data_IF_583650000559
#
_entry.id   IF_583650000559
#
_cell.length_a   1.000
_cell.length_b   1.000
_cell.length_c   1.000
_cell.angle_alpha   90.00
_cell.angle_beta   90.00
_cell.angle_gamma   90.00
#
_symmetry.space_group_name_H-M   'P 1'
#
loop_
_entity.id
_entity.type
_entity.pdbx_description
1 polymer ?
#
# COMPACT_ATOMS: atom_id res chain seq x y z
N UNK A 1 -15.71 8.01 0.41
CA UNK A 1 -14.63 7.45 1.31
C UNK A 1 -14.29 5.69 1.16
N UNK A 2 -13.68 5.34 1.92
CA UNK A 2 -13.54 3.51 1.91
C UNK A 2 -12.25 3.04 2.75
N UNK A 3 -12.66 2.63 3.67
CA UNK A 3 -12.08 2.22 4.65
C UNK A 3 -12.04 0.51 4.73
N UNK A 4 -10.13 0.16 5.01
CA UNK A 4 -9.68 -0.76 4.63
C UNK A 4 -8.63 -1.83 5.74
N UNK A 5 -8.54 -2.65 5.56
CA UNK A 5 -7.65 -3.29 6.31
C UNK A 5 -6.53 -4.34 6.19
N UNK A 6 -5.16 -3.87 6.08
CA UNK A 6 -3.65 -4.43 5.46
C UNK A 6 -3.86 -5.50 6.53
N UNK A 7 -3.47 -6.92 5.89
CA UNK A 7 -3.24 -8.22 6.54
C UNK A 7 -1.76 -8.27 6.65
N UNK A 8 -1.03 -7.59 6.36
CA UNK A 8 0.23 -8.07 5.90
C UNK A 8 0.96 -8.15 7.15
N UNK A 9 1.33 -7.11 8.00
CA UNK A 9 1.76 -7.30 9.45
C UNK A 9 0.58 -7.79 10.85
N UNK A 10 -0.38 -7.16 10.23
CA UNK A 10 -1.50 -7.86 11.13
C UNK A 10 -1.39 -9.40 11.03
N UNK A 11 -0.98 -10.25 10.15
CA UNK A 11 -0.77 -11.79 9.84
C UNK A 11 0.47 -12.18 9.48
N UNK A 12 0.79 -12.00 7.86
CA UNK A 12 1.80 -12.08 7.76
C UNK A 12 1.96 -11.74 6.02
N UNK A 13 3.19 -11.55 5.83
CA UNK A 13 3.52 -11.02 4.51
C UNK A 13 3.86 -11.99 3.29
N UNK A 14 4.53 -13.09 3.69
CA UNK A 14 4.62 -13.95 2.71
C UNK A 14 3.87 -15.86 3.43
N UNK A 15 3.65 -15.74 4.55
CA UNK A 15 3.00 -17.03 4.80
C UNK A 15 1.49 -17.28 4.43
N UNK A 16 0.55 -17.87 4.84
CA UNK A 16 -0.19 -17.93 4.95
C UNK A 16 -1.69 -17.01 4.58
N UNK A 17 -2.67 -17.37 3.95
CA UNK A 17 -3.94 -16.54 4.32
C UNK A 17 -4.69 -16.62 5.38
N UNK A 18 -4.47 -15.54 6.47
CA UNK A 18 -4.98 -15.30 7.84
C UNK A 18 -7.05 -15.39 7.20
N UNK A 19 -7.83 -16.51 7.46
CA UNK A 19 -9.16 -16.56 7.12
C UNK A 19 -9.53 -15.88 8.53
N UNK A 20 -9.66 -16.33 9.51
CA UNK A 20 -10.23 -15.73 10.79
C UNK A 20 -9.29 -14.05 11.15
N UNK A 21 -9.00 -13.34 10.42
CA UNK A 21 -8.42 -11.91 9.99
C UNK A 21 -9.43 -11.54 9.01
N UNK A 22 -10.03 -12.26 8.21
CA UNK A 22 -10.38 -11.58 7.09
C UNK A 22 -12.26 -11.65 7.31
N UNK A 23 -12.34 -12.63 8.18
CA UNK A 23 -13.34 -12.47 9.19
C UNK A 23 -13.97 -11.56 10.25
N UNK A 24 -12.54 -11.18 10.98
CA UNK A 24 -12.63 -10.08 11.69
C UNK A 24 -13.34 -8.59 11.33
N UNK A 25 -12.30 -8.45 9.85
CA UNK A 25 -12.41 -7.14 9.48
C UNK A 25 -14.08 -7.33 8.46
N UNK A 26 -14.45 -8.31 8.09
CA UNK A 26 -15.75 -8.03 7.80
C UNK A 26 -16.46 -7.67 8.58
N UNK A 27 -17.00 -8.88 9.65
CA UNK A 27 -17.38 -8.88 10.73
C UNK A 27 -17.47 -7.18 11.36
N UNK A 28 -16.24 -6.40 11.39
CA UNK A 28 -15.91 -5.07 11.52
C UNK A 28 -16.92 -3.83 10.97
N UNK A 29 -17.09 -4.57 9.82
CA UNK A 29 -17.64 -3.30 8.42
C UNK A 29 -16.28 -2.47 8.14
N UNK A 30 -15.13 -2.96 7.83
CA UNK A 30 -14.52 -2.64 6.54
C UNK A 30 -15.08 -2.67 5.07
N UNK A 31 -14.69 -1.76 4.15
CA UNK A 31 -15.42 -1.74 3.05
C UNK A 31 -14.44 -3.07 2.21
N UNK A 32 -13.23 -3.01 2.80
CA UNK A 32 -12.36 -4.20 2.18
C UNK A 32 -11.07 -4.91 2.87
N UNK A 33 -10.48 -5.48 2.50
CA UNK A 33 -8.93 -5.88 2.75
C UNK A 33 -8.06 -6.06 1.65
N UNK A 34 -6.93 -5.56 2.50
CA UNK A 34 -5.59 -5.12 1.70
C UNK A 34 -5.18 -6.14 1.99
N UNK A 35 -4.24 -7.17 0.90
CA UNK A 35 -3.52 -7.72 1.00
C UNK A 35 -1.76 -7.67 0.11
N UNK A 36 -0.80 -7.98 1.20
CA UNK A 36 0.50 -8.27 0.30
C UNK A 36 0.21 -8.69 -1.34
N UNK A 37 0.63 -7.74 -2.16
CA UNK A 37 0.34 -8.34 -3.53
C UNK A 37 2.01 -9.63 -3.89
N UNK A 38 3.06 -9.83 -3.46
CA UNK A 38 4.03 -10.75 -3.45
C UNK A 38 3.20 -11.83 -2.37
N UNK A 39 2.10 -12.13 -1.14
CA UNK A 39 1.36 -13.05 -1.08
C UNK A 39 0.23 -13.58 -2.03
N UNK A 40 -0.05 -12.96 -2.48
CA UNK A 40 -1.01 -13.23 -3.11
C UNK A 40 -0.83 -13.92 -4.55
N UNK A 41 -0.04 -13.09 -4.92
CA UNK A 41 0.95 -14.14 -6.49
C UNK A 41 2.31 -14.97 -6.31
N UNK A 42 2.21 -15.46 -4.82
CA UNK A 42 2.79 -16.90 -4.46
C UNK A 42 2.00 -17.98 -3.98
N UNK A 43 0.52 -17.34 -4.05
CA UNK A 43 -0.64 -18.41 -4.33
C UNK A 43 -0.48 -19.75 -5.11
N UNK A 44 -1.12 -20.99 -4.99
CA UNK A 44 -1.07 -21.52 -5.98
C UNK A 44 -2.40 -21.26 -6.65
N UNK A 45 -3.08 -21.98 -7.84
CA UNK A 45 -4.41 -21.66 -8.51
C UNK A 45 -5.10 -21.85 -7.64
N UNK A 46 -5.40 -23.48 -7.46
CA UNK A 46 -6.52 -23.45 -6.36
C UNK A 46 -6.43 -22.76 -5.02
N UNK A 47 -5.39 -22.41 -4.06
CA UNK A 47 -5.69 -21.78 -3.40
C UNK A 47 -5.48 -20.28 -3.60
N UNK A 48 -5.79 -19.42 -4.71
CA UNK A 48 -6.04 -18.23 -4.91
C UNK A 48 -7.54 -18.29 -5.83
N UNK A 49 -8.04 -19.54 -6.17
CA UNK A 49 -9.60 -19.65 -6.50
C UNK A 49 -10.30 -19.73 -4.70
N UNK A 50 -9.69 -20.61 -4.08
CA UNK A 50 -10.27 -20.59 -2.73
C UNK A 50 -10.59 -19.06 -2.04
N UNK A 51 -9.19 -18.42 -2.05
CA UNK A 51 -9.22 -16.78 -1.68
C UNK A 51 -10.54 -16.29 -2.10
N UNK A 52 -10.84 -16.20 -3.77
CA UNK A 52 -11.71 -15.42 -4.86
C UNK A 52 -12.76 -15.91 -4.53
N UNK A 53 -13.15 -16.89 -3.98
CA UNK A 53 -14.65 -17.86 -3.28
C UNK A 53 -14.69 -16.99 -1.98
N UNK A 54 -13.26 -17.09 -1.16
CA UNK A 54 -13.90 -16.47 0.06
C UNK A 54 -14.30 -15.16 0.40
N UNK A 55 -13.55 -14.49 -0.32
CA UNK A 55 -13.71 -12.72 -0.41
C UNK A 55 -15.18 -12.24 -0.98
N UNK A 56 -16.02 -13.30 -1.58
CA UNK A 56 -17.12 -13.28 -2.78
C UNK A 56 -17.97 -13.24 -1.50
N UNK A 57 -17.88 -14.74 -0.91
CA UNK A 57 -18.81 -14.74 -0.09
C UNK A 57 -18.95 -13.91 1.26
N UNK A 58 -17.35 -13.61 1.90
CA UNK A 58 -17.70 -12.60 2.78
C UNK A 58 -18.37 -11.20 2.38
N UNK A 59 -18.61 -11.22 1.17
CA UNK A 59 -18.88 -9.72 0.39
C UNK A 59 -17.60 -8.85 0.72
N UNK A 60 -16.48 -9.28 0.77
CA UNK A 60 -15.62 -7.95 1.25
C UNK A 60 -14.63 -7.40 -0.09
N UNK A 61 -14.27 -6.78 -0.33
CA UNK A 61 -13.59 -6.28 -1.34
C UNK A 61 -12.15 -6.41 -1.44
N UNK A 62 -11.17 -6.62 -2.52
CA UNK A 62 -9.71 -6.27 -2.37
C UNK A 62 -9.55 -5.51 -2.88
N UNK A 63 -9.89 -4.25 -2.83
CA UNK A 63 -9.99 -2.73 -3.22
C UNK A 63 -8.55 -2.33 -3.68
N UNK A 64 -7.49 -2.25 -2.66
CA UNK A 64 -5.56 -2.18 -2.32
C UNK A 64 -5.11 -3.32 -2.42
N UNK A 65 -3.93 -3.21 -3.31
CA UNK A 65 -3.02 -4.52 -2.23
C UNK A 65 -1.39 -3.56 -2.08
N UNK A 66 -0.84 -4.42 -1.11
CA UNK A 66 0.66 -3.54 -0.68
C UNK A 66 1.93 -4.88 -1.02
N UNK A 67 3.11 -4.20 -0.82
CA UNK A 67 3.87 -4.74 -0.97
C UNK A 67 4.29 -5.41 -2.58
N UNK A 68 4.19 -4.78 -3.71
CA UNK A 68 3.90 -4.73 -4.99
C UNK A 68 5.03 -6.16 -5.26
N UNK A 69 6.09 -5.97 -4.62
CA UNK A 69 7.07 -6.94 -5.06
C UNK A 69 7.94 -7.90 -4.10
N UNK A 70 7.90 -8.88 -4.09
CA UNK A 70 8.91 -10.04 -3.18
C UNK A 70 10.62 -9.74 -3.26
N UNK A 71 11.01 -9.65 -2.30
CA UNK A 71 12.53 -9.10 -1.80
C UNK A 71 13.25 -9.86 -2.77
N UNK A 72 12.90 -11.29 -3.44
CA UNK A 72 14.02 -11.72 -4.38
C UNK A 72 14.10 -10.76 -5.77
N UNK A 73 12.83 -9.93 -5.88
CA UNK A 73 12.45 -9.70 -7.73
C UNK A 73 13.18 -8.09 -7.65
N UNK A 74 14.88 -7.79 -7.29
CA UNK A 74 15.26 -6.71 -6.72
C UNK A 74 15.17 -5.89 -8.25
N UNK A 75 14.08 -4.66 -7.74
CA UNK A 75 13.82 -4.00 -9.46
C UNK A 75 15.00 -2.96 -8.89
N UNK A 76 15.65 -2.36 -8.47
CA UNK A 76 16.92 -1.46 -8.21
C UNK A 76 17.92 -2.02 -8.79
N UNK A 77 18.19 -3.15 -8.77
CA UNK A 77 19.83 -3.36 -9.32
C UNK A 77 19.86 -3.04 -10.93
N UNK A 78 21.65 -3.02 -10.92
CA UNK A 78 21.83 -2.39 -12.93
C UNK A 78 21.38 -3.43 -13.62
N UNK A 79 21.12 -4.42 -13.52
CA UNK A 79 20.73 -5.72 -14.54
C UNK A 79 19.59 -6.43 -13.57
N UNK A 80 18.13 -5.45 -14.28
CA UNK A 80 17.12 -6.17 -13.66
C UNK A 80 17.03 -7.48 -14.67
N UNK A 81 16.24 -8.05 -14.13
CA UNK A 81 15.75 -9.72 -14.54
C UNK A 81 14.58 -9.56 -15.37
N UNK A 82 14.36 -8.92 -16.28
CA UNK A 82 13.11 -8.38 -16.88
C UNK A 82 12.49 -9.31 -17.44
N UNK A 83 12.45 -10.52 -17.93
CA UNK A 83 11.98 -11.71 -17.61
C UNK A 83 11.33 -12.18 -16.64
N UNK A 84 12.13 -12.35 -15.18
CA UNK A 84 11.16 -12.77 -14.32
C UNK A 84 10.34 -11.63 -13.85
N UNK A 85 10.76 -10.53 -13.62
CA UNK A 85 9.94 -9.20 -13.09
C UNK A 85 8.64 -9.03 -14.38
N UNK A 86 8.61 -9.02 -15.44
CA UNK A 86 7.69 -9.62 -16.43
C UNK A 86 6.29 -10.38 -15.93
N UNK A 87 6.87 -11.74 -16.38
CA UNK A 87 5.96 -12.86 -15.76
C UNK A 87 5.31 -12.91 -14.62
N UNK A 88 6.45 -12.33 -13.35
CA UNK A 88 5.51 -12.56 -12.03
C UNK A 88 4.46 -11.04 -12.10
N UNK A 89 4.98 -10.03 -12.93
CA UNK A 89 3.37 -9.40 -13.04
C UNK A 89 2.14 -9.29 -13.79
N UNK A 90 2.49 -9.88 -14.71
CA UNK A 90 1.43 -10.59 -15.53
C UNK A 90 0.87 -11.41 -14.66
N UNK A 91 1.26 -12.36 -14.00
CA UNK A 91 0.28 -13.28 -13.08
C UNK A 91 -0.23 -12.46 -12.35
N UNK A 92 0.31 -11.77 -11.47
CA UNK A 92 0.17 -10.74 -10.45
C UNK A 92 -0.95 -9.73 -10.69
N UNK A 93 -1.29 -8.99 -11.98
CA UNK A 93 -1.99 -8.21 -12.33
C UNK A 93 -3.16 -9.16 -13.02
N UNK A 94 -2.89 -10.21 -13.22
CA UNK A 94 -4.28 -11.15 -13.95
C UNK A 94 -5.29 -11.46 -12.81
N UNK A 95 -4.17 -11.79 -11.55
CA UNK A 95 -5.18 -11.66 -10.13
C UNK A 95 -5.64 -11.27 -9.45
N UNK A 96 -5.27 -9.66 -9.64
CA UNK A 96 -5.16 -8.35 -9.35
C UNK A 96 -6.86 -8.27 -9.50
N UNK A 97 -7.25 -8.18 -11.34
CA UNK A 97 -8.31 -8.06 -12.16
C UNK A 97 -9.53 -9.12 -11.74
N UNK A 98 -8.83 -10.28 -10.75
CA UNK A 98 -10.09 -11.41 -10.74
C UNK A 98 -10.84 -10.71 -9.08
N UNK A 99 -9.73 -10.53 -8.55
CA UNK A 99 -10.29 -9.83 -7.05
C UNK A 99 -11.10 -8.46 -7.26
N UNK A 100 -11.01 -7.84 -8.32
CA UNK A 100 -11.55 -6.37 -8.87
C UNK A 100 -10.60 -5.34 -7.90
N UNK A 101 -9.28 -5.54 -8.14
CA UNK A 101 -8.31 -4.60 -7.12
C UNK A 101 -8.05 -3.32 -7.81
N UNK A 102 -7.65 -2.10 -7.84
CA UNK A 102 -8.00 -0.72 -8.15
C UNK A 102 -6.07 -0.27 -8.00
N UNK A 103 -6.09 -0.37 -6.82
CA UNK A 103 -4.34 0.05 -6.31
C UNK A 103 -3.79 -0.62 -5.93
N UNK A 104 -2.68 -0.60 -6.27
CA UNK A 104 -1.28 -1.07 -6.13
C UNK A 104 -0.11 -0.19 -5.33
N UNK A 105 -0.14 -0.65 -4.15
CA UNK A 105 1.12 -0.01 -3.49
C UNK A 105 2.20 -0.36 -4.18
N UNK A 106 3.16 0.54 -4.22
CA UNK A 106 4.89 0.59 -4.67
C UNK A 106 5.14 0.40 -3.26
N UNK A 107 5.68 -0.14 -2.09
CA UNK A 107 6.42 -0.05 -0.98
C UNK A 107 7.78 -0.74 -1.39
N UNK A 108 7.50 -2.14 -1.01
CA UNK A 108 8.29 -3.17 -1.54
C UNK A 108 10.03 -2.99 -0.69
N UNK A 109 10.16 -2.94 0.32
CA UNK A 109 12.05 -2.13 0.58
C UNK A 109 12.58 -2.82 0.39
N UNK A 110 12.16 -4.67 0.17
CA UNK A 110 13.22 -5.53 0.12
C UNK A 110 13.91 -5.78 -1.24
N UNK A 111 13.20 -5.13 -2.29
CA UNK A 111 13.37 -5.08 -3.75
C UNK A 111 13.41 -4.03 -4.22
N UNK A 112 12.88 -2.64 -3.47
CA UNK A 112 12.97 -1.64 -3.98
C UNK A 112 14.54 -0.73 -3.01
N UNK A 113 15.38 -1.03 -2.18
CA UNK A 113 16.27 -0.71 -1.53
C UNK A 113 17.50 -0.47 -2.46
N UNK A 114 18.24 0.35 -2.59
CA UNK A 114 19.58 0.67 -3.22
C UNK A 114 20.49 -0.02 -2.67
N UNK A 115 21.23 -0.80 -4.14
CA UNK A 115 22.68 -1.44 -3.60
C UNK A 115 23.91 -0.21 -3.16
N UNK A 116 24.30 -1.03 -2.57
CA UNK A 116 25.54 -0.19 -2.01
C UNK A 116 26.15 0.64 -3.38
N UNK A 117 26.65 2.04 -2.75
CA UNK A 117 27.36 2.63 -4.09
C UNK A 117 26.41 3.37 -5.03
N UNK A 118 25.20 2.68 -5.06
CA UNK A 118 24.28 3.39 -5.95
C UNK A 118 23.63 4.59 -5.32
N UNK A 119 23.74 6.10 -6.68
CA UNK A 119 23.48 7.43 -6.03
C UNK A 119 22.02 7.27 -6.28
N UNK A 120 21.28 8.13 -5.80
CA UNK A 120 19.76 8.03 -5.79
C UNK A 120 19.25 8.57 -7.24
N UNK A 121 19.94 9.65 -8.06
CA UNK A 121 19.42 9.79 -9.47
C UNK A 121 19.55 8.48 -10.43
N UNK A 122 20.60 7.39 -10.13
CA UNK A 122 20.46 6.28 -10.93
C UNK A 122 19.70 5.10 -10.11
N UNK A 123 19.38 5.34 -9.08
CA UNK A 123 18.15 4.65 -8.42
C UNK A 123 16.56 5.00 -8.89
N UNK A 124 16.52 6.76 -9.09
CA UNK A 124 15.12 7.09 -9.69
C UNK A 124 15.34 6.73 -11.45
N UNK A 125 16.27 6.90 -11.84
CA UNK A 125 16.27 6.05 -13.41
C UNK A 125 16.19 4.78 -14.11
N UNK A 126 16.27 3.58 -12.71
CA UNK A 126 15.91 2.26 -13.06
C UNK A 126 14.58 1.99 -12.31
N UNK A 127 13.90 2.77 -11.55
CA UNK A 127 12.13 2.94 -11.18
C UNK A 127 11.21 3.21 -12.33
N UNK A 128 12.03 4.52 -13.14
CA UNK A 128 11.26 5.20 -14.24
C UNK A 128 11.41 4.23 -15.52
N UNK A 129 12.37 3.40 -15.87
CA UNK A 129 12.82 1.88 -16.31
C UNK A 129 11.70 1.04 -16.39
N UNK A 130 11.64 0.69 -14.62
CA UNK A 130 10.42 -0.45 -14.63
C UNK A 130 9.42 0.14 -14.92
N UNK A 131 8.79 1.44 -14.30
CA UNK A 131 7.66 2.07 -14.54
C UNK A 131 7.04 1.90 -15.85
N UNK A 132 8.09 2.44 -16.67
CA UNK A 132 7.54 2.30 -18.26
C UNK A 132 7.38 1.28 -18.94
N UNK A 133 8.40 0.60 -19.13
CA UNK A 133 8.51 -0.74 -20.15
C UNK A 133 7.79 -1.56 -19.16
N UNK A 134 7.68 -2.08 -17.74
CA UNK A 134 7.07 -3.18 -17.66
C UNK A 134 5.47 -2.88 -16.47
N UNK A 135 5.46 -1.63 -15.94
CA UNK A 135 4.28 -1.22 -15.16
C UNK A 135 2.56 -0.83 -15.99
N UNK A 136 3.73 0.40 -16.07
CA UNK A 136 2.57 1.39 -16.67
C UNK A 136 1.71 0.44 -18.20
N UNK A 137 2.20 -0.15 -18.58
CA UNK A 137 1.16 -0.88 -19.54
C UNK A 137 0.34 -2.05 -19.20
N UNK A 138 0.88 -2.05 -18.02
CA UNK A 138 0.02 -3.32 -16.81
C UNK A 138 -1.04 -1.83 -16.72
N UNK A 139 -0.78 -1.26 -15.89
CA UNK A 139 -1.80 -0.52 -15.54
C UNK A 139 -2.98 0.24 -16.55
N UNK A 140 -3.01 0.27 -17.57
CA UNK A 140 -3.29 0.76 -18.59
C UNK A 140 -4.13 -0.52 -18.94
N UNK A 141 -3.50 -1.54 -19.38
CA UNK A 141 -4.24 -2.83 -19.76
C UNK A 141 -5.59 -3.17 -18.61
N UNK A 142 -5.57 -3.21 -17.57
CA UNK A 142 -6.10 -3.53 -16.30
C UNK A 142 -7.14 -2.34 -15.65
N UNK A 143 -6.99 -1.29 -15.97
CA UNK A 143 -7.83 -0.37 -15.42
C UNK A 143 -7.18 -0.12 -13.63
N UNK A 144 -5.82 -0.10 -13.37
CA UNK A 144 -5.04 0.09 -12.27
C UNK A 144 -4.39 0.88 -12.14
N UNK A 145 -4.36 1.38 -11.08
CA UNK A 145 -3.39 2.68 -10.39
C UNK A 145 -2.29 2.11 -9.69
N UNK A 146 -0.79 2.42 -9.61
CA UNK A 146 0.05 2.04 -8.91
C UNK A 146 0.06 3.44 -7.67
N UNK A 147 0.24 3.45 -6.53
CA UNK A 147 0.70 3.86 -5.63
C UNK A 147 1.85 3.89 -4.75
N UNK A 148 2.40 5.57 -4.93
CA UNK A 148 4.16 5.18 -4.58
C UNK A 148 4.31 5.27 -3.11
N UNK A 149 4.66 4.00 -2.25
CA UNK A 149 5.02 4.80 -0.95
C UNK A 149 6.43 5.21 -0.71
N UNK A 150 6.31 6.12 -0.28
CA UNK A 150 7.52 6.53 0.82
C UNK A 150 7.85 5.97 2.23
N UNK A 151 8.60 5.68 2.52
CA UNK A 151 8.89 4.40 3.21
C UNK A 151 10.49 4.46 4.12
N UNK A 152 10.35 5.61 5.36
CA UNK A 152 11.11 6.09 6.67
C UNK A 152 12.61 5.93 6.56
N UNK A 153 13.32 6.31 6.86
CA UNK A 153 15.06 6.12 6.38
C UNK A 153 15.19 4.71 7.92
N UNK A 154 14.75 4.37 8.58
CA UNK A 154 14.77 2.76 8.92
C UNK A 154 14.92 1.90 8.64
N UNK A 155 13.93 1.76 7.75
CA UNK A 155 13.32 0.71 6.61
C UNK A 155 13.70 0.73 5.25
N UNK A 156 14.12 1.95 4.54
CA UNK A 156 14.50 2.34 3.56
C UNK A 156 15.41 2.96 3.10
N UNK A 157 16.26 3.05 2.68
CA UNK A 157 17.34 3.94 1.60
C UNK A 157 17.00 4.35 0.43
N UNK A 158 15.69 4.57 -0.14
CA UNK A 158 15.45 4.96 -1.02
C UNK A 158 13.83 5.25 -1.11
N UNK A 159 13.79 6.62 -1.76
CA UNK A 159 12.12 7.15 -1.55
C UNK A 159 11.57 7.25 -0.23
N UNK A 160 11.90 8.28 1.12
CA UNK A 160 11.51 8.06 2.15
C UNK A 160 10.72 8.80 2.55
N UNK A 161 9.94 10.10 1.40
CA UNK A 161 9.71 11.15 2.33
C UNK A 161 8.33 11.83 1.02
N UNK A 162 7.50 12.23 1.17
CA UNK A 162 6.45 12.60 0.34
C UNK A 162 7.47 13.40 -0.89
N UNK A 163 8.01 14.43 -0.36
CA UNK A 163 8.57 15.22 -1.76
C UNK A 163 9.63 14.19 -2.75
N UNK A 164 10.59 13.47 -2.03
CA UNK A 164 10.95 11.84 -2.96
C UNK A 164 10.04 10.69 -4.08
N UNK A 165 8.95 10.65 -3.38
CA UNK A 165 7.76 10.00 -3.85
C UNK A 165 7.28 10.79 -4.64
N UNK A 166 6.72 12.09 -4.68
CA UNK A 166 6.47 12.86 -5.75
C UNK A 166 7.22 13.20 -6.68
N UNK A 167 8.44 13.17 -7.00
CA UNK A 167 9.32 13.59 -7.96
C UNK A 167 9.65 12.15 -8.82
N UNK A 168 9.05 10.90 -8.38
CA UNK A 168 8.78 10.04 -9.22
C UNK A 168 7.34 9.98 -9.58
N UNK A 169 6.52 10.26 -9.25
CA UNK A 169 5.14 10.50 -10.42
C UNK A 169 5.61 11.43 -11.04
N UNK A 170 6.15 12.51 -10.52
CA UNK A 170 6.17 13.86 -12.01
C UNK A 170 7.28 13.11 -12.84
N UNK A 171 8.21 12.67 -12.73
CA UNK A 171 9.22 11.95 -13.51
C UNK A 171 7.99 10.76 -14.42
N UNK A 172 7.26 10.23 -13.99
CA UNK A 172 6.15 8.86 -15.00
C UNK A 172 5.16 10.13 -15.77
N UNK A 173 4.84 11.12 -15.00
CA UNK A 173 4.33 11.99 -16.05
C UNK A 173 3.04 11.57 -16.31
N UNK A 174 2.34 10.66 -15.71
CA UNK A 174 1.14 9.17 -16.26
C UNK A 174 0.03 9.51 -15.03
N UNK A 175 -1.23 9.58 -15.32
CA UNK A 175 -2.33 9.81 -14.49
C UNK A 175 -2.76 8.44 -13.77
N UNK A 176 -2.13 6.87 -13.80
CA UNK A 176 -1.65 5.90 -13.01
C UNK A 176 -1.03 5.81 -12.14
N UNK A 177 -0.29 6.57 -12.22
CA UNK A 177 1.48 6.63 -11.04
C UNK A 177 1.09 7.93 -10.14
N UNK A 178 0.67 7.20 -8.68
CA UNK A 178 0.17 8.65 -8.06
C UNK A 178 0.97 8.32 -6.69
N UNK A 179 0.67 9.12 -5.30
CA UNK A 179 1.64 9.13 -4.31
C UNK A 179 0.26 8.07 -3.17
N UNK A 180 1.09 7.70 -2.34
CA UNK A 180 0.51 7.21 -1.02
C UNK A 180 1.09 7.81 -0.19
N UNK A 181 0.02 8.34 1.34
CA UNK A 181 1.05 8.90 2.02
C UNK A 181 0.53 7.79 3.86
N UNK A 182 1.74 7.46 3.74
CA UNK A 182 1.86 6.26 4.77
C UNK A 182 2.21 7.53 6.14
N UNK A 183 1.05 7.17 7.15
CA UNK A 183 0.94 8.71 8.26
C UNK A 183 2.24 8.19 8.99
N UNK A 184 2.48 6.92 9.58
CA UNK A 184 3.71 6.61 10.53
C UNK A 184 4.76 6.93 9.96
N UNK A 185 5.05 6.27 8.18
CA UNK A 185 6.45 7.22 7.74
C UNK A 185 6.84 8.64 7.62
N UNK A 186 5.50 9.04 7.86
CA UNK A 186 5.52 10.75 7.68
C UNK A 186 5.87 10.91 9.54
N UNK A 187 5.30 10.19 10.78
CA UNK A 187 5.74 10.75 11.60
C UNK A 187 7.29 10.62 12.06
N UNK A 188 7.99 9.33 11.27
CA UNK A 188 9.08 8.48 11.65
C UNK A 188 10.14 10.02 10.62
N UNK A 189 9.72 10.58 9.59
CA UNK A 189 10.52 11.35 8.78
C UNK A 189 10.00 13.06 9.42
N UNK A 190 9.62 13.19 9.92
CA UNK A 190 9.05 14.33 10.49
C UNK A 190 8.17 15.65 9.83
N UNK A 191 7.29 14.67 8.89
CA UNK A 191 6.77 15.12 7.84
C UNK A 191 5.79 15.92 8.21
N UNK A 192 5.48 17.51 8.17
CA UNK A 192 4.21 17.91 9.05
C UNK A 192 2.72 17.96 8.41
N UNK A 193 1.96 17.58 9.06
CA UNK A 193 0.69 17.83 8.18
C UNK A 193 0.49 18.65 7.20
N UNK A 194 0.78 20.01 7.18
CA UNK A 194 0.66 20.92 6.32
C UNK A 194 1.19 20.45 4.88
N UNK A 195 2.17 19.28 5.45
CA UNK A 195 2.90 18.88 3.83
C UNK A 195 1.53 18.25 2.94
N UNK A 196 1.15 17.26 3.45
CA UNK A 196 0.07 16.67 2.75
C UNK A 196 -0.88 17.80 1.47
N UNK A 197 -1.24 19.11 2.02
CA UNK A 197 -1.57 19.72 0.81
C UNK A 197 -0.96 20.15 -0.17
N UNK A 198 0.00 19.96 -0.48
CA UNK A 198 1.03 20.49 -1.33
C UNK A 198 1.08 18.72 -3.01
N UNK A 199 0.60 17.97 -2.19
CA UNK A 199 0.25 16.43 -2.63
C UNK A 199 -1.02 16.33 -2.95
N UNK A 200 -2.55 16.72 -2.49
CA UNK A 200 -3.50 16.64 -2.09
C UNK A 200 -4.15 15.84 -3.17
N UNK A 201 -3.45 16.58 -4.54
CA UNK A 201 -4.55 16.15 -6.10
C UNK A 201 -3.35 15.05 -6.59
N UNK A 202 -2.63 14.64 -6.02
CA UNK A 202 -1.76 12.96 -6.27
C UNK A 202 -2.15 11.99 -5.32
N UNK A 203 -2.52 12.21 -4.23
CA UNK A 203 -3.25 11.22 -2.91
C UNK A 203 -3.38 10.08 -3.47
N UNK A 204 -3.88 8.52 -3.68
CA UNK A 204 -4.48 8.15 -4.41
C UNK A 204 -5.04 7.08 -3.34
N UNK A 205 -4.08 6.94 -2.28
CA UNK A 205 -4.11 5.70 -0.69
C UNK A 205 -3.28 6.40 0.60
N UNK A 206 -3.57 6.20 1.60
CA UNK A 206 -3.46 6.49 2.81
C UNK A 206 -3.16 5.02 3.66
N UNK A 207 -2.19 4.76 4.46
CA UNK A 207 -2.18 4.15 5.12
C UNK A 207 -1.75 4.82 6.91
N UNK A 208 -2.42 4.09 7.81
CA UNK A 208 -2.44 4.61 9.38
C UNK A 208 -2.19 3.59 9.69
N UNK A 209 -1.15 4.02 11.20
CA UNK A 209 -0.90 3.58 12.06
C UNK A 209 -0.34 4.23 12.96
N UNK A 210 -0.35 4.36 14.64
CA UNK A 210 0.75 4.58 15.32
C UNK A 210 2.19 4.02 14.66
N UNK A 211 3.17 4.84 15.80
CA UNK A 211 4.74 4.43 15.73
C UNK A 211 4.66 2.62 15.97
N UNK A 212 5.75 2.18 15.18
CA UNK A 212 5.83 0.46 15.56
C UNK A 212 4.47 -0.24 15.07
N UNK A 213 3.62 0.62 13.63
CA UNK A 213 2.27 -0.54 13.44
C UNK A 213 1.55 -0.84 14.75
N UNK A 214 1.43 0.30 15.81
CA UNK A 214 0.39 0.04 16.93
C UNK A 214 -1.05 0.41 15.76
N UNK A 215 -2.05 -0.61 16.36
CA UNK A 215 -3.31 -0.22 15.54
C UNK A 215 -3.83 1.20 16.61
N UNK A 216 -4.81 2.22 16.69
CA UNK A 216 -5.31 2.79 17.18
C UNK A 216 -6.58 2.84 16.95
N UNK A 217 -6.63 2.04 18.42
CA UNK A 217 -8.60 1.66 18.25
C UNK A 217 -8.67 2.81 20.43
N UNK A 218 -8.24 3.00 20.54
CA UNK A 218 -8.49 3.73 22.24
C UNK A 218 -8.33 4.93 21.73
N UNK A 219 -8.02 5.74 20.82
CA UNK A 219 -7.71 7.15 20.36
C UNK A 219 -6.23 7.33 19.63
N UNK A 220 -6.04 8.35 19.26
CA UNK A 220 -4.72 8.54 18.76
C UNK A 220 -3.31 9.80 19.46
N UNK A 221 -2.15 9.36 19.08
CA UNK A 221 -1.37 10.43 19.36
C UNK A 221 -2.00 11.60 19.05
N UNK A 222 -0.84 13.05 19.41
CA UNK A 222 -1.84 14.51 19.03
C UNK A 222 -1.12 14.57 17.49
N UNK A 223 0.02 13.50 17.31
CA UNK A 223 0.70 13.66 16.02
C UNK A 223 -0.12 13.23 14.91
N UNK A 224 -0.59 11.94 15.24
CA UNK A 224 -1.54 11.28 14.30
C UNK A 224 -2.93 11.95 14.31
N UNK A 225 -3.66 12.27 14.85
CA UNK A 225 -4.51 13.14 14.83
C UNK A 225 -4.70 14.48 14.31
N UNK A 226 -3.55 15.29 14.16
CA UNK A 226 -2.85 16.42 13.44
C UNK A 226 -2.70 15.84 11.75
N UNK A 227 -2.04 14.77 11.63
CA UNK A 227 -2.35 14.26 10.40
C UNK A 227 -3.46 13.77 9.62
N UNK A 228 -4.72 13.04 10.45
CA UNK A 228 -5.93 13.15 9.88
C UNK A 228 -6.91 14.32 9.67
N UNK A 229 -6.61 15.10 10.55
CA UNK A 229 -7.66 16.10 10.99
C UNK A 229 -7.21 16.49 9.46
N UNK A 230 -5.90 16.79 8.96
CA UNK A 230 -5.14 17.46 7.85
C UNK A 230 -5.89 16.90 6.79
N UNK A 231 -6.59 15.79 6.69
CA UNK A 231 -6.66 15.07 5.33
C UNK A 231 -7.86 15.09 5.03
N UNK A 232 -8.53 15.04 6.54
CA UNK A 232 -9.99 15.23 6.53
C UNK A 232 -10.36 17.19 5.88
N UNK A 233 -9.83 18.11 6.54
CA UNK A 233 -9.84 19.24 6.13
C UNK A 233 -9.43 19.19 4.64
N UNK A 234 -8.54 18.68 3.85
CA UNK A 234 -8.33 18.53 2.54
C UNK A 234 -9.40 18.17 1.66
N UNK A 235 -10.81 17.52 2.38
CA UNK A 235 -11.56 16.82 1.82
C UNK A 235 -10.86 15.25 1.18
N UNK A 236 -10.16 14.68 1.53
CA UNK A 236 -9.94 13.59 0.84
C UNK A 236 -10.56 12.35 0.91
N UNK A 237 -11.02 11.98 0.13
CA UNK A 237 -12.59 10.80 -0.41
C UNK A 237 -11.52 9.44 -0.69
N UNK A 238 -10.71 9.49 -1.05
CA UNK A 238 -9.85 8.11 -1.27
C UNK A 238 -10.37 6.68 -0.26
N UNK A 239 -8.89 6.00 -0.84
CA UNK A 239 -8.87 4.72 0.09
C UNK A 239 -7.98 5.01 1.63
N UNK A 240 -8.25 4.19 2.61
CA UNK A 240 -7.63 4.26 3.51
C UNK A 240 -7.29 3.21 4.45
N UNK A 241 -6.46 2.45 4.94
CA UNK A 241 -6.05 1.24 5.07
C UNK A 241 -5.83 1.34 6.52
N UNK A 242 -5.98 0.71 7.84
CA UNK A 242 -4.85 0.06 8.44
C UNK A 242 -4.14 -0.33 8.17
N UNK A 243 -2.66 -0.17 8.33
CA UNK A 243 -1.30 -1.16 8.24
C UNK A 243 -0.44 -1.52 9.28
N UNK A 244 -1.17 -2.27 10.43
CA UNK A 244 -1.01 -2.12 11.56
C UNK A 244 -0.37 -3.96 11.99
N UNK A 245 -0.02 -3.91 13.17
CA UNK A 245 0.71 -5.34 13.86
C UNK A 245 -0.70 -5.81 14.05
N UNK A 246 -0.88 -7.39 14.74
CA UNK A 246 -2.06 -7.53 15.37
C UNK A 246 -3.00 -7.15 16.35
N UNK A 247 -3.70 -7.15 16.31
CA UNK A 247 -5.18 -6.75 17.06
C UNK A 247 -6.11 -8.09 17.20
N UNK A 248 -7.08 -7.83 18.00
CA UNK A 248 -8.16 -8.45 18.52
C UNK A 248 -9.35 -7.86 17.22
N UNK A 249 -10.71 -8.85 17.29
CA UNK A 249 -11.74 -8.22 16.42
C UNK A 249 -12.49 -6.93 17.46
N UNK A 250 -12.16 -7.21 18.23
CA UNK A 250 -12.79 -6.05 19.03
C UNK A 250 -11.89 -4.57 18.92
N UNK A 251 -10.77 -4.50 18.74
CA UNK A 251 -9.87 -3.51 18.39
C UNK A 251 -9.73 -3.21 17.28
N UNK A 252 -9.83 -4.42 15.93
CA UNK A 252 -9.98 -3.95 14.66
C UNK A 252 -11.64 -2.66 14.52
N UNK A 253 -12.73 -3.43 15.04
CA UNK A 253 -13.54 -2.97 15.08
C UNK A 253 -14.01 -1.66 15.97
N UNK A 254 -13.03 -1.24 16.86
CA UNK A 254 -12.83 0.02 17.67
C UNK A 254 -12.10 1.09 16.81
N UNK A 255 -11.20 0.73 16.28
CA UNK A 255 -10.22 1.29 15.03
C UNK A 255 -11.15 1.64 14.20
N UNK A 256 -11.66 1.09 13.64
CA UNK A 256 -12.84 1.62 12.47
C UNK A 256 -13.48 2.50 12.97
N UNK A 257 -14.02 2.71 13.96
CA UNK A 257 -15.17 3.32 14.58
C UNK A 257 -14.93 4.68 14.70
N UNK A 258 -13.28 4.65 15.35
CA UNK A 258 -12.59 5.67 15.74
C UNK A 258 -12.30 6.65 14.25
N UNK A 259 -12.15 5.87 13.58
CA UNK A 259 -11.69 6.49 11.98
C UNK A 259 -12.59 7.44 11.17
N UNK A 260 -13.82 6.11 11.07
CA UNK A 260 -14.43 6.85 10.73
C UNK A 260 -15.34 8.36 11.39
N UNK A 261 -15.39 8.27 12.27
CA UNK A 261 -15.38 9.65 13.02
C UNK A 261 -15.06 10.82 12.70
N UNK A 262 -13.23 10.48 13.21
CA UNK A 262 -12.69 11.38 12.48
C UNK A 262 -12.82 11.87 10.86
N UNK A 263 -13.04 11.05 10.44
CA UNK A 263 -13.04 11.37 8.76
C UNK A 263 -14.64 11.74 7.74
N UNK A 264 -15.48 11.32 9.05
CA UNK A 264 -16.97 11.95 8.44
C UNK A 264 -17.85 12.85 9.25
N UNK A 265 -17.35 13.26 10.23
CA UNK A 265 -17.94 14.33 11.03
C UNK A 265 -16.87 15.69 11.34
#
# INVERSE_FOLDING_TARGET
>A
MRYGFCTGFAASMTGPISYPLIDAVAAAGYDYVEFPLMQTAALSDAAFDTLAAYLADAKLAADCTCNMFPASLRITEPKLDRQAVGSYLELAFGRLARLGTRTIVLGSTGARNLPAGTDEATGYERMMRLLTELVIPLLDAYDMTVAIEPINGNDSNFIRTLPEGMALVERAAHPRVQLLADLMHMLYEQESPEALAAYAANLRHIHVSERDRVLPFGGYSDELAALLERLHALGYDGTISFECGPSTAAETAAALRLLRRTMEE
#
